data_IF_217434504209
#
_entry.id   IF_217434504209
#
_cell.length_a   1.000
_cell.length_b   1.000
_cell.length_c   1.000
_cell.angle_alpha   90.00
_cell.angle_beta   90.00
_cell.angle_gamma   90.00
#
_symmetry.space_group_name_H-M   'P 1'
#
loop_
_entity.id
_entity.type
_entity.pdbx_description
1 polymer ?
#
# COMPACT_ATOMS: atom_id res chain seq x y z
N UNK A 1 16.94 9.34 2.67
CA UNK A 1 17.44 8.30 3.60
C UNK A 1 17.31 9.12 4.83
N UNK A 2 16.17 9.99 5.48
CA UNK A 2 16.06 10.91 6.48
C UNK A 2 14.74 10.96 7.16
N UNK A 3 13.59 10.47 6.30
CA UNK A 3 12.17 10.51 6.23
C UNK A 3 11.52 9.33 6.46
N UNK A 4 12.23 8.46 5.90
CA UNK A 4 11.95 7.31 5.32
C UNK A 4 13.17 6.19 5.50
N UNK A 5 13.86 6.34 6.44
CA UNK A 5 15.15 5.31 7.05
C UNK A 5 15.37 3.66 6.29
N UNK A 6 13.81 2.96 6.45
CA UNK A 6 13.49 1.71 6.23
C UNK A 6 13.56 1.67 4.94
N UNK A 7 13.08 2.09 4.08
CA UNK A 7 12.41 2.40 2.59
C UNK A 7 14.05 3.19 1.69
N UNK A 8 14.51 2.15 1.02
CA UNK A 8 15.92 2.50 0.16
C UNK A 8 15.56 3.01 -0.90
N UNK A 9 14.56 3.23 -1.70
CA UNK A 9 14.55 3.34 -2.92
C UNK A 9 14.42 5.03 -3.27
N UNK A 10 16.34 5.21 -4.02
CA UNK A 10 16.71 6.78 -4.41
C UNK A 10 15.68 7.47 -5.04
N UNK A 11 14.96 6.80 -5.96
CA UNK A 11 13.44 7.32 -7.19
C UNK A 11 12.79 8.46 -6.24
N UNK A 12 12.37 8.57 -5.29
CA UNK A 12 11.12 8.87 -4.31
C UNK A 12 11.74 10.27 -3.55
N UNK A 13 13.41 10.47 -3.35
CA UNK A 13 13.71 11.52 -2.44
C UNK A 13 13.99 12.60 -3.78
N UNK A 14 13.25 13.03 -4.47
CA UNK A 14 13.03 14.74 -4.84
C UNK A 14 12.47 15.40 -3.81
N UNK A 15 12.88 16.66 -4.45
CA UNK A 15 12.27 18.02 -3.94
C UNK A 15 10.83 17.82 -3.26
N UNK A 16 10.35 17.04 -4.10
CA UNK A 16 8.73 17.44 -4.10
C UNK A 16 8.40 16.02 -3.50
N UNK A 17 9.22 14.70 -3.66
CA UNK A 17 8.83 13.75 -2.28
C UNK A 17 9.34 14.27 -0.84
N UNK A 18 10.65 14.83 -0.93
CA UNK A 18 10.84 15.19 0.18
C UNK A 18 9.87 16.11 1.48
N UNK A 19 9.47 17.38 0.29
CA UNK A 19 8.38 18.29 1.06
C UNK A 19 7.26 17.12 1.04
N UNK A 20 6.67 16.09 0.59
CA UNK A 20 5.52 15.35 0.41
C UNK A 20 5.84 14.38 1.88
N UNK A 21 6.67 14.01 2.11
CA UNK A 21 6.98 13.72 3.00
C UNK A 21 7.22 13.52 4.67
N UNK A 22 7.90 15.65 4.33
CA UNK A 22 7.92 16.02 5.64
C UNK A 22 6.40 16.78 5.87
N UNK A 23 5.43 16.57 4.97
CA UNK A 23 4.19 16.85 4.83
C UNK A 23 3.20 15.48 5.89
N UNK A 24 3.73 14.38 5.63
CA UNK A 24 3.23 13.16 5.85
C UNK A 24 3.14 12.53 7.64
N UNK A 25 4.75 13.05 7.35
CA UNK A 25 5.09 13.40 9.28
C UNK A 25 4.56 14.25 10.15
N UNK A 26 4.38 15.26 9.59
CA UNK A 26 3.79 16.31 10.61
C UNK A 26 1.63 16.16 10.72
N UNK A 27 1.42 15.81 9.76
CA UNK A 27 -0.15 15.89 9.49
C UNK A 27 -0.84 14.81 8.52
N UNK A 28 -2.18 14.79 8.42
CA UNK A 28 -3.26 13.30 7.60
C UNK A 28 -2.65 12.03 8.51
N UNK A 29 -3.25 11.21 7.63
CA UNK A 29 -3.65 9.91 7.88
C UNK A 29 -2.23 8.61 8.14
N UNK A 30 -1.11 8.86 7.20
CA UNK A 30 -0.54 8.49 6.80
C UNK A 30 0.96 8.82 7.68
N UNK A 31 1.28 9.21 9.16
CA UNK A 31 2.11 9.58 9.85
C UNK A 31 3.04 7.86 9.95
N UNK A 32 2.40 7.52 10.19
CA UNK A 32 3.11 6.05 11.00
C UNK A 32 3.76 5.43 9.91
N UNK A 33 2.90 5.81 8.54
CA UNK A 33 3.83 4.90 7.42
C UNK A 33 5.39 5.10 7.13
N UNK A 34 5.96 3.75 6.90
CA UNK A 34 7.52 3.81 6.71
C UNK A 34 7.95 4.28 5.40
N UNK A 35 7.07 4.17 4.17
CA UNK A 35 7.31 4.98 2.97
C UNK A 35 6.65 6.32 2.58
N UNK A 36 6.92 6.68 1.34
CA UNK A 36 6.39 7.67 0.92
C UNK A 36 4.70 7.50 0.36
N UNK A 37 3.60 8.22 0.94
CA UNK A 37 2.40 8.30 0.48
C UNK A 37 1.85 9.32 0.17
N UNK A 38 1.17 9.27 -1.13
CA UNK A 38 0.46 10.60 -1.61
C UNK A 38 -0.93 10.85 -0.54
N UNK A 39 -0.43 12.42 -0.61
CA UNK A 39 -1.26 12.83 0.89
C UNK A 39 -3.26 12.44 0.89
N UNK A 40 -3.85 12.62 -0.40
CA UNK A 40 -4.94 11.98 -1.19
C UNK A 40 -5.00 10.54 -0.88
N UNK A 41 -3.96 9.95 -0.47
CA UNK A 41 -4.13 8.08 -0.43
C UNK A 41 -3.67 7.69 0.99
N UNK A 42 -4.78 6.57 1.32
CA UNK A 42 -4.69 5.98 2.51
C UNK A 42 -3.91 4.59 2.99
N UNK A 43 -3.26 4.70 3.70
CA UNK A 43 -2.47 3.30 4.00
C UNK A 43 -3.17 3.20 5.78
N UNK A 44 -4.06 2.14 5.94
CA UNK A 44 -4.27 1.65 7.34
C UNK A 44 -3.28 0.11 7.74
N UNK A 45 -2.89 0.26 9.22
CA UNK A 45 -2.25 -0.98 9.76
C UNK A 45 -1.13 -1.62 9.04
N UNK A 46 -0.04 0.32 8.66
CA UNK A 46 1.23 -0.21 7.47
C UNK A 46 2.09 -1.18 8.42
N UNK A 47 1.89 -1.55 9.89
CA UNK A 47 2.81 -2.57 10.09
C UNK A 47 2.61 -3.85 9.79
N UNK A 48 1.66 -4.24 9.07
CA UNK A 48 1.04 -4.93 8.50
C UNK A 48 1.52 -5.62 7.24
N UNK A 49 1.58 -4.37 6.54
CA UNK A 49 1.95 -4.37 5.27
C UNK A 49 3.52 -4.76 5.23
N UNK A 50 3.91 -5.66 4.49
CA UNK A 50 5.76 -5.98 3.35
C UNK A 50 5.73 -4.86 2.37
N UNK A 51 6.03 -3.78 2.27
CA UNK A 51 6.17 -2.66 0.83
C UNK A 51 7.12 -3.50 0.44
N UNK A 52 7.19 -3.99 -0.86
CA UNK A 52 7.97 -4.33 -2.03
C UNK A 52 9.29 -3.42 -1.91
N UNK A 53 9.85 -3.21 -3.71
CA UNK A 53 10.65 -2.25 -3.85
C UNK A 53 9.92 -0.80 -4.18
N UNK A 54 8.93 -0.82 -4.29
CA UNK A 54 8.05 0.33 -5.05
C UNK A 54 7.34 0.73 -3.46
N UNK A 55 6.76 1.86 -3.36
CA UNK A 55 5.78 2.29 -1.83
C UNK A 55 4.58 2.80 -2.87
N UNK A 56 3.79 1.63 -2.20
CA UNK A 56 2.15 1.47 -2.51
C UNK A 56 1.41 2.51 -1.93
N UNK A 57 0.63 3.21 -2.76
CA UNK A 57 0.39 4.49 -2.74
C UNK A 57 0.70 5.62 -2.80
N UNK A 58 2.62 5.86 -3.29
CA UNK A 58 2.30 6.99 -3.75
C UNK A 58 1.95 7.74 -4.71
N UNK A 59 0.93 6.54 -5.63
CA UNK A 59 0.33 7.33 -6.90
C UNK A 59 -0.51 8.37 -5.89
N UNK A 60 -1.85 9.00 -6.84
CA UNK A 60 -3.06 10.05 -5.86
C UNK A 60 -4.19 8.73 -5.55
N UNK A 61 -4.77 8.93 -4.71
CA UNK A 61 -5.92 8.31 -4.21
C UNK A 61 -6.85 6.49 -4.26
N UNK A 62 -5.09 5.77 -3.93
CA UNK A 62 -5.09 4.69 -3.29
C UNK A 62 -5.81 4.57 -2.10
N UNK A 63 -6.21 3.54 -1.98
CA UNK A 63 -6.70 3.05 -0.62
C UNK A 63 -6.00 1.57 -0.18
N UNK A 64 -5.42 1.95 1.00
CA UNK A 64 -4.38 -0.14 1.50
C UNK A 64 -4.70 -0.11 2.87
N UNK A 65 -5.52 -1.26 2.68
CA UNK A 65 -5.79 -1.74 4.09
C UNK A 65 -4.95 -3.12 4.62
N UNK A 66 -4.31 -2.77 5.66
CA UNK A 66 -3.30 -4.44 5.69
C UNK A 66 -3.78 -4.86 6.35
N UNK A 67 -5.16 -4.75 7.57
CA UNK A 67 -5.97 -5.58 8.95
C UNK A 67 -5.59 -6.65 8.65
N UNK A 68 -5.65 -7.66 7.72
CA UNK A 68 -4.81 -8.90 7.59
C UNK A 68 -3.87 -9.49 7.49
N UNK A 69 -3.35 -8.22 6.57
CA UNK A 69 -1.64 -8.25 5.72
C UNK A 69 -1.92 -7.99 4.57
N UNK A 70 -0.78 -7.66 3.88
CA UNK A 70 -0.05 -7.27 2.52
C UNK A 70 1.13 -7.93 2.25
N UNK A 71 1.23 -8.63 1.40
CA UNK A 71 2.90 -8.98 1.00
C UNK A 71 2.56 -8.63 -0.53
N UNK A 72 3.94 -6.92 -0.69
CA UNK A 72 3.83 -6.94 -1.91
C UNK A 72 5.33 -7.45 -2.31
N UNK A 73 5.76 -8.48 -3.47
CA UNK A 73 7.05 -8.55 -3.68
C UNK A 73 7.93 -7.26 -4.24
N UNK A 74 8.55 -7.51 -4.50
CA UNK A 74 9.84 -6.82 -5.69
C UNK A 74 9.10 -5.90 -6.74
N UNK A 75 9.70 -5.03 -7.19
CA UNK A 75 9.24 -4.39 -8.33
C UNK A 75 7.46 -4.51 -8.63
N UNK A 76 6.57 -4.35 -7.87
CA UNK A 76 5.26 -4.50 -8.49
C UNK A 76 4.98 -2.89 -8.49
N UNK A 77 4.13 -2.52 -9.04
CA UNK A 77 3.57 -1.29 -9.27
C UNK A 77 2.40 -0.21 -8.66
N UNK A 78 1.77 0.10 -8.25
CA UNK A 78 0.76 0.70 -7.82
C UNK A 78 0.17 2.07 -8.93
N UNK A 79 -0.93 1.77 -9.30
CA UNK A 79 -1.19 2.53 -10.08
C UNK A 79 -2.25 3.98 -9.01
N UNK A 80 -2.41 4.95 -9.93
CA UNK A 80 -3.44 6.02 -9.61
C UNK A 80 -4.89 5.05 -8.43
N UNK A 81 -5.48 5.28 -7.72
CA UNK A 81 -6.88 4.61 -7.35
C UNK A 81 -7.12 3.53 -6.85
N UNK A 82 -6.07 2.67 -7.09
CA UNK A 82 -5.74 1.67 -6.45
C UNK A 82 -5.93 1.04 -5.23
N UNK A 83 -7.23 -0.10 -5.38
CA UNK A 83 -7.35 -0.39 -3.63
C UNK A 83 -7.25 -1.40 -3.33
N UNK A 84 -6.21 -1.88 -2.70
CA UNK A 84 -5.81 -3.08 -1.63
C UNK A 84 -6.90 -3.25 -0.44
N UNK A 85 -7.23 -4.41 -0.55
CA UNK A 85 -8.39 -4.22 0.65
C UNK A 85 -8.34 -5.69 1.32
N UNK A 86 -7.09 -5.70 2.73
CA UNK A 86 -7.25 -7.13 3.03
C UNK A 86 -8.58 -7.52 3.82
N UNK A 87 -9.20 -7.10 4.64
CA UNK A 87 -10.25 -6.83 5.51
C UNK A 87 -11.20 -6.88 5.01
N UNK A 88 -11.88 -8.15 5.62
CA UNK A 88 -13.88 -8.24 5.05
C UNK A 88 -14.84 -8.15 6.44
N UNK A 89 -15.77 -7.79 5.91
CA UNK A 89 -16.60 -8.15 7.20
C UNK A 89 -17.52 -9.46 7.34
N UNK A 90 -17.66 -10.27 8.25
CA UNK A 90 -18.47 -11.56 8.02
C UNK A 90 -19.47 -10.81 7.61
N UNK A 91 -20.08 -11.92 6.50
CA UNK A 91 -21.57 -11.88 5.89
C UNK A 91 -22.71 -11.94 6.74
N UNK A 92 -22.62 -12.69 7.97
CA UNK A 92 -23.90 -12.60 8.88
C UNK A 92 -23.70 -11.72 10.25
N UNK A 93 -22.47 -11.40 10.35
CA UNK A 93 -22.20 -9.74 11.26
C UNK A 93 -21.28 -8.74 10.87
N UNK A 94 -22.51 -7.25 9.89
CA UNK A 94 -21.33 -6.39 9.49
C UNK A 94 -20.29 -5.27 10.50
N UNK A 95 -20.35 -6.15 11.91
CA UNK A 95 -19.68 -5.11 13.03
C UNK A 95 -18.38 -6.23 13.34
N UNK A 96 -18.40 -7.11 13.35
CA UNK A 96 -17.32 -8.29 13.32
C UNK A 96 -16.63 -8.29 11.88
N UNK A 97 -15.12 -8.69 12.06
CA UNK A 97 -14.26 -8.58 10.38
C UNK A 97 -13.95 -10.13 10.63
N UNK A 98 -13.80 -10.50 9.47
CA UNK A 98 -12.97 -12.29 9.21
C UNK A 98 -11.36 -11.96 8.85
N UNK A 99 -10.94 -12.85 9.70
CA UNK A 99 -9.73 -12.54 9.58
C UNK A 99 -9.22 -14.40 8.66
N UNK A 100 -8.24 -13.79 7.22
CA UNK A 100 -7.55 -14.18 6.49
C UNK A 100 -6.28 -15.09 6.11
N UNK A 101 -6.86 -14.85 5.27
CA UNK A 101 -4.77 -14.90 4.63
C UNK A 101 -4.55 -13.60 4.01
N UNK A 102 -3.16 -13.00 4.10
CA UNK A 102 -2.85 -12.25 3.71
C UNK A 102 -2.86 -11.99 1.97
N UNK A 103 -3.02 -10.64 1.51
CA UNK A 103 -2.74 -10.86 0.02
C UNK A 103 -1.83 -11.01 -0.21
N UNK A 104 -1.24 -11.61 -1.57
CA UNK A 104 0.17 -11.40 -1.94
C UNK A 104 0.10 -11.19 -3.47
N UNK A 105 0.89 -10.20 -3.93
CA UNK A 105 1.07 -9.57 -4.94
C UNK A 105 2.70 -9.87 -5.17
N UNK A 106 2.70 -11.01 -5.98
CA UNK A 106 4.36 -11.04 -6.50
C UNK A 106 4.82 -10.27 -7.39
N UNK A 107 6.16 -10.58 -7.67
CA UNK A 107 7.07 -9.22 -8.10
C UNK A 107 6.76 -9.41 -9.74
N UNK A 108 7.30 -8.24 -10.19
CA UNK A 108 7.04 -7.75 -11.29
C UNK A 108 5.90 -7.71 -12.00
N UNK A 109 4.87 -7.25 -11.15
CA UNK A 109 3.72 -7.18 -11.27
C UNK A 109 3.25 -5.59 -11.96
N UNK A 110 2.13 -5.26 -12.18
CA UNK A 110 1.39 -4.01 -12.62
C UNK A 110 0.33 -3.89 -12.05
N UNK A 111 -0.34 -3.55 -10.88
CA UNK A 111 -1.57 -3.04 -10.89
C UNK A 111 -2.51 -1.69 -11.74
N UNK A 112 -3.12 -1.57 -12.06
CA UNK A 112 -3.13 -0.27 -12.91
C UNK A 112 -4.46 0.94 -12.55
N UNK A 113 -4.92 1.50 -13.18
CA UNK A 113 -5.76 2.26 -12.61
C UNK A 113 -6.95 1.73 -11.97
N UNK A 114 -7.38 2.06 -11.00
CA UNK A 114 -9.19 2.15 -10.63
C UNK A 114 -8.96 0.40 -9.46
N UNK A 115 -7.88 -0.69 -10.25
CA UNK A 115 -8.47 -1.80 -9.74
C UNK A 115 -8.52 -1.93 -8.32
N UNK A 116 -9.48 -3.28 -7.76
CA UNK A 116 -9.53 -3.65 -6.38
C UNK A 116 -9.34 -4.85 -6.23
N UNK A 117 -8.24 -4.93 -5.44
CA UNK A 117 -7.56 -6.43 -5.03
C UNK A 117 -8.18 -6.30 -3.14
N UNK A 118 -9.11 -7.94 -3.27
CA UNK A 118 -9.96 -8.17 -1.91
C UNK A 118 -8.82 -9.41 -1.31
N UNK A 119 -9.51 -9.38 -0.14
CA UNK A 119 -9.01 -10.05 1.15
C UNK A 119 -8.79 -11.80 0.30
N UNK A 120 -7.40 -12.04 0.57
CA UNK A 120 -7.15 -13.67 0.83
C UNK A 120 -6.87 -13.63 -1.38
N UNK A 121 -6.30 -12.50 -1.69
CA UNK A 121 -6.12 -12.96 -3.40
C UNK A 121 -4.54 -12.85 -3.38
N UNK A 122 -4.41 -14.27 -3.85
CA UNK A 122 -2.95 -13.92 -5.05
C UNK A 122 -2.67 -13.73 -6.37
N UNK A 123 -1.95 -12.65 -6.49
CA UNK A 123 -1.65 -12.45 -7.79
C UNK A 123 -0.23 -13.15 -8.19
N UNK A 124 -0.17 -13.67 -9.51
CA UNK A 124 1.01 -14.45 -9.97
C UNK A 124 2.35 -13.36 -10.44
N UNK A 125 3.78 -13.51 -10.60
CA UNK A 125 5.04 -13.25 -11.17
C UNK A 125 4.36 -12.19 -12.54
N UNK A 126 4.71 -11.36 -12.42
CA UNK A 126 4.54 -10.59 -14.14
C UNK A 126 2.95 -10.49 -13.96
N UNK A 127 1.67 -10.38 -12.99
CA UNK A 127 0.43 -10.09 -13.35
C UNK A 127 0.41 -8.25 -13.53
N UNK A 128 -0.37 -8.36 -14.78
CA UNK A 128 -1.16 -6.76 -14.83
C UNK A 128 -2.71 -7.04 -14.70
N UNK A 129 -2.98 -6.00 -13.72
CA UNK A 129 -4.28 -5.92 -13.08
C UNK A 129 -4.79 -3.99 -13.99
#
# INVERSE_FOLDING_TARGET
MMLFPKFKNKRYYTLTGLLGGIRQRLVGANKTVPWPVHFTSLVKSPEKIQPGTKAPGSAIGCYIDGRNGIIIEENVWTGPRVSIISQNHANDDYYSYVQEQPIIIRKNSLLATNCVILSGVELGEHTIV
#
